data_IF_872829029027
#
_entry.id   IF_872829029027
#
_cell.length_a   1.000
_cell.length_b   1.000
_cell.length_c   1.000
_cell.angle_alpha   90.00
_cell.angle_beta   90.00
_cell.angle_gamma   90.00
#
_symmetry.space_group_name_H-M   'P 1'
#
loop_
_entity.id
_entity.type
_entity.pdbx_description
1 polymer ?
#
# COMPACT_ATOMS: atom_id res chain seq x y z
N UNK A 1 -38.56 0.43 1.27
CA UNK A 1 -37.51 -0.37 0.76
C UNK A 1 -35.88 0.33 0.55
N UNK A 2 -36.29 2.13 0.86
CA UNK A 2 -35.14 3.27 -0.16
C UNK A 2 -34.19 3.80 1.65
N UNK A 3 -34.35 3.29 2.64
CA UNK A 3 -34.22 3.70 3.78
C UNK A 3 -32.73 2.50 4.62
N UNK A 4 -33.45 1.44 4.24
CA UNK A 4 -31.78 0.27 4.65
C UNK A 4 -31.14 0.27 3.64
N UNK A 5 -31.70 0.78 2.21
CA UNK A 5 -30.72 0.59 0.81
C UNK A 5 -29.69 1.95 1.47
N UNK A 6 -30.03 2.79 1.79
CA UNK A 6 -29.02 4.25 2.36
C UNK A 6 -27.66 3.75 3.81
N UNK A 7 -28.35 2.83 4.52
CA UNK A 7 -27.65 2.51 5.46
C UNK A 7 -26.82 1.44 4.93
N UNK A 8 -26.72 0.75 4.01
CA UNK A 8 -26.02 -0.38 3.84
C UNK A 8 -25.17 0.80 2.60
N UNK A 9 -25.08 1.39 1.79
CA UNK A 9 -24.80 2.02 1.09
C UNK A 9 -23.26 2.71 1.84
N UNK A 10 -23.82 3.23 2.97
CA UNK A 10 -22.86 4.06 4.13
C UNK A 10 -21.74 2.90 4.85
N UNK A 11 -22.32 2.00 5.36
CA UNK A 11 -21.55 1.02 6.15
C UNK A 11 -20.43 0.58 4.71
N UNK A 12 -20.93 -0.09 3.48
CA UNK A 12 -20.01 -0.71 2.87
C UNK A 12 -18.67 -0.45 2.72
N UNK A 13 -18.63 1.05 2.44
CA UNK A 13 -16.95 1.30 2.62
C UNK A 13 -16.33 1.17 3.94
N UNK A 14 -16.89 1.42 4.97
CA UNK A 14 -16.13 1.15 6.13
C UNK A 14 -15.97 -0.52 6.32
N UNK A 15 -16.75 -1.22 6.30
CA UNK A 15 -16.26 -2.97 5.66
C UNK A 15 -15.52 -2.96 4.64
N UNK A 16 -15.47 -2.54 3.96
CA UNK A 16 -14.21 -2.76 2.26
C UNK A 16 -13.04 -1.99 2.91
N UNK A 17 -12.99 -1.09 3.97
CA UNK A 17 -11.71 -0.72 3.84
C UNK A 17 -11.00 -1.37 5.26
N UNK A 18 -11.95 -1.77 6.67
CA UNK A 18 -11.28 -2.78 7.19
C UNK A 18 -10.88 -4.48 7.08
N UNK A 19 -12.01 -4.48 5.94
CA UNK A 19 -11.77 -5.81 5.63
C UNK A 19 -10.13 -5.68 4.65
N UNK A 20 -9.92 -4.66 3.88
CA UNK A 20 -8.65 -4.92 3.29
C UNK A 20 -6.85 -4.28 3.83
N UNK A 21 -7.34 -3.72 5.16
CA UNK A 21 -6.55 -3.97 5.98
C UNK A 21 -5.83 -5.11 6.34
N UNK A 22 -7.15 -5.75 6.94
CA UNK A 22 -6.95 -7.25 7.62
C UNK A 22 -6.31 -7.82 6.57
N UNK A 23 -6.60 -7.65 5.23
CA UNK A 23 -6.01 -8.96 4.35
C UNK A 23 -4.60 -8.63 4.10
N UNK A 24 -4.12 -6.99 3.55
CA UNK A 24 -2.74 -6.37 3.87
C UNK A 24 -2.31 -7.04 4.91
N UNK A 25 -2.37 -6.79 6.52
CA UNK A 25 -1.29 -7.33 7.31
C UNK A 25 -1.46 -8.89 7.34
N UNK A 26 -2.30 -9.82 7.04
CA UNK A 26 -1.91 -11.25 7.00
C UNK A 26 -1.20 -11.85 6.15
N UNK A 27 -0.93 -11.10 4.50
CA UNK A 27 -0.13 -10.99 3.50
C UNK A 27 1.24 -10.91 4.24
N UNK A 28 1.28 -9.55 4.83
CA UNK A 28 2.33 -9.07 5.40
C UNK A 28 3.11 -10.71 6.73
N UNK A 29 2.20 -10.65 7.09
CA UNK A 29 2.97 -11.65 8.37
C UNK A 29 2.76 -12.77 7.63
N UNK A 30 2.53 -13.41 6.64
CA UNK A 30 2.38 -15.09 5.48
C UNK A 30 3.92 -14.42 5.12
N UNK A 31 3.86 -13.44 4.38
CA UNK A 31 5.08 -13.05 3.94
C UNK A 31 6.43 -13.47 4.67
N UNK A 32 6.48 -12.98 5.83
CA UNK A 32 7.66 -12.83 6.95
C UNK A 32 7.45 -14.28 7.42
N UNK A 33 6.57 -14.74 8.19
CA UNK A 33 6.50 -16.30 8.28
C UNK A 33 7.46 -16.77 6.93
N UNK A 34 6.78 -17.27 5.91
CA UNK A 34 7.41 -17.95 5.03
C UNK A 34 9.03 -17.78 4.36
N UNK A 35 9.74 -16.15 4.39
CA UNK A 35 10.68 -16.23 4.71
C UNK A 35 11.59 -16.06 6.15
N UNK A 36 11.52 -16.41 6.78
CA UNK A 36 11.51 -16.83 8.15
C UNK A 36 12.10 -18.26 8.02
N UNK A 37 11.16 -18.96 7.01
CA UNK A 37 11.61 -20.56 6.94
C UNK A 37 12.66 -20.83 5.43
N UNK A 38 12.93 -19.81 5.11
CA UNK A 38 14.10 -19.47 3.81
C UNK A 38 13.48 -19.16 2.76
N UNK A 39 12.17 -19.24 2.80
CA UNK A 39 11.50 -19.10 1.18
C UNK A 39 12.13 -17.46 0.51
N UNK A 40 12.45 -17.73 -1.13
CA UNK A 40 12.80 -16.64 -1.91
C UNK A 40 11.81 -15.69 -2.17
N UNK A 41 11.83 -14.25 -1.87
CA UNK A 41 11.04 -13.36 -1.97
C UNK A 41 10.05 -13.79 -3.43
N UNK A 42 10.82 -13.43 -4.56
CA UNK A 42 10.35 -13.87 -6.16
C UNK A 42 9.36 -15.04 -6.16
N UNK A 43 9.34 -16.13 -5.12
CA UNK A 43 8.44 -17.71 -5.42
C UNK A 43 7.29 -16.89 -4.47
N UNK A 44 7.21 -16.48 -3.57
CA UNK A 44 6.46 -15.87 -2.83
C UNK A 44 5.14 -14.97 -3.72
N UNK A 45 6.26 -14.43 -4.24
CA UNK A 45 5.71 -13.38 -5.12
C UNK A 45 4.41 -14.09 -6.26
N UNK A 46 5.39 -14.79 -7.06
CA UNK A 46 5.14 -15.79 -8.25
C UNK A 46 3.55 -16.81 -7.94
N UNK A 47 3.61 -16.93 -6.46
CA UNK A 47 2.82 -18.22 -5.90
C UNK A 47 1.00 -17.09 -5.71
N UNK A 48 1.60 -15.76 -5.08
CA UNK A 48 0.63 -15.03 -4.75
C UNK A 48 -0.65 -14.73 -5.75
N UNK A 49 0.73 -13.92 -7.32
CA UNK A 49 0.02 -13.71 -7.95
C UNK A 49 -0.93 -14.88 -8.88
N UNK A 50 -0.22 -15.82 -8.71
CA UNK A 50 -1.16 -17.52 -9.48
C UNK A 50 -2.35 -17.49 -8.38
N UNK A 51 -2.05 -17.38 -7.52
CA UNK A 51 -3.32 -18.05 -7.01
C UNK A 51 -4.74 -17.01 -7.13
N UNK A 52 -4.14 -15.50 -6.96
CA UNK A 52 -5.11 -14.32 -7.32
C UNK A 52 -5.62 -14.63 -8.64
N UNK A 53 -5.21 -14.87 -9.78
CA UNK A 53 -5.08 -14.97 -10.80
C UNK A 53 -6.06 -16.30 -10.81
N UNK A 54 -5.97 -17.33 -10.40
CA UNK A 54 -7.01 -18.50 -10.31
C UNK A 54 -7.99 -17.88 -9.94
N UNK A 55 -8.18 -17.21 -8.47
CA UNK A 55 -9.36 -17.25 -7.99
C UNK A 55 -10.15 -15.93 -8.88
N UNK A 56 -9.75 -15.01 -9.32
CA UNK A 56 -10.52 -14.06 -10.63
C UNK A 56 -10.96 -14.32 -11.46
N UNK A 57 -9.81 -15.37 -12.09
CA UNK A 57 -10.31 -15.94 -13.70
C UNK A 57 -11.98 -16.91 -13.49
N UNK A 58 -12.27 -17.64 -12.85
CA UNK A 58 -13.73 -17.83 -13.26
C UNK A 58 -14.39 -16.80 -12.56
N UNK A 59 -14.22 -15.69 -11.33
CA UNK A 59 -15.10 -14.80 -11.11
C UNK A 59 -15.60 -14.44 -12.60
N UNK A 60 -14.83 -13.35 -13.04
CA UNK A 60 -14.44 -12.78 -14.45
C UNK A 60 -15.53 -13.61 -15.35
N UNK A 61 -15.74 -14.93 -15.59
CA UNK A 61 -16.36 -15.81 -16.22
C UNK A 61 -18.12 -15.63 -16.03
N UNK A 62 -18.08 -16.08 -14.35
CA UNK A 62 -19.56 -16.15 -14.08
C UNK A 62 -20.27 -14.69 -13.77
N UNK A 63 -19.58 -13.78 -13.77
CA UNK A 63 -20.31 -12.65 -13.95
C UNK A 63 -20.38 -11.98 -14.80
N UNK A 64 -22.19 -11.91 -15.01
CA UNK A 64 -22.72 -11.23 -16.15
C UNK A 64 -22.36 -9.88 -17.11
N UNK A 65 -21.82 -9.98 -17.42
CA UNK A 65 -21.13 -8.42 -17.48
C UNK A 65 -22.50 -7.83 -18.31
N UNK A 66 -22.90 -6.94 -17.55
CA UNK A 66 -24.22 -6.27 -18.04
C UNK A 66 -23.45 -4.72 -18.53
N UNK A 67 -22.57 -4.52 -19.04
CA UNK A 67 -21.34 -3.62 -20.26
C UNK A 67 -20.96 -3.85 -20.89
N UNK A 68 -21.17 -3.59 -22.58
CA UNK A 68 -20.38 -3.96 -23.24
C UNK A 68 -19.05 -3.20 -23.25
N UNK A 69 -17.79 -4.00 -23.35
CA UNK A 69 -16.50 -3.62 -23.23
C UNK A 69 -16.04 -3.38 -24.19
N UNK A 70 -14.92 -1.93 -24.12
CA UNK A 70 -14.79 -1.37 -25.33
C UNK A 70 -13.77 -3.07 -25.91
N UNK A 71 -13.27 -2.38 -27.15
CA UNK A 71 -12.56 -3.70 -27.71
C UNK A 71 -11.10 -3.11 -27.47
N UNK A 72 -10.14 -4.49 -27.07
CA UNK A 72 -9.26 -4.16 -26.74
C UNK A 72 -8.15 -3.55 -27.61
N UNK A 73 -7.60 -2.45 -27.61
CA UNK A 73 -6.40 -1.59 -28.53
C UNK A 73 -5.42 -1.93 -28.17
N UNK A 74 -4.24 -1.27 -28.90
CA UNK A 74 -3.30 -1.87 -28.64
C UNK A 74 -2.59 -0.52 -27.70
N UNK A 75 -3.38 0.29 -27.62
CA UNK A 75 -3.10 1.67 -26.92
C UNK A 75 -3.62 1.32 -25.33
N UNK A 76 -4.80 0.17 -25.07
CA UNK A 76 -4.94 -0.42 -23.81
C UNK A 76 -4.08 -0.85 -23.06
N UNK A 77 -3.62 -1.95 -23.82
CA UNK A 77 -2.72 -3.20 -23.77
C UNK A 77 -1.25 -2.44 -23.31
N UNK A 78 -1.04 -1.49 -23.91
CA UNK A 78 0.47 -0.80 -23.49
C UNK A 78 0.21 -0.19 -22.02
N UNK A 79 -0.97 0.23 -21.80
CA UNK A 79 -1.21 1.02 -20.83
C UNK A 79 -1.04 0.18 -19.18
N UNK A 80 -1.93 -1.01 -19.82
CA UNK A 80 -2.04 -2.34 -18.81
C UNK A 80 -0.67 -2.88 -18.46
N UNK A 81 0.14 -2.89 -19.48
CA UNK A 81 1.72 -3.62 -19.36
C UNK A 81 2.32 -2.34 -18.45
N UNK A 82 2.48 -1.54 -18.74
CA UNK A 82 2.92 -0.14 -18.11
C UNK A 82 2.83 0.18 -16.50
N UNK A 83 1.56 -0.78 -16.62
CA UNK A 83 0.92 0.08 -14.74
C UNK A 83 0.83 -0.84 -14.14
N UNK A 84 1.28 -2.66 -14.72
CA UNK A 84 1.68 -3.97 -14.27
C UNK A 84 3.25 -3.95 -13.85
N UNK A 85 3.92 -3.35 -14.98
CA UNK A 85 5.50 -3.44 -14.52
C UNK A 85 6.41 -2.07 -13.56
N UNK A 86 5.34 -1.53 -13.20
CA UNK A 86 5.25 -0.30 -12.19
C UNK A 86 5.10 -0.69 -11.14
N UNK A 87 3.90 -1.74 -10.52
CA UNK A 87 3.79 -2.46 -9.72
C UNK A 87 3.75 -3.40 -8.95
N UNK A 88 4.72 -4.77 -10.41
CA UNK A 88 5.69 -5.85 -9.80
C UNK A 88 6.75 -5.29 -9.71
N UNK A 89 7.64 -4.37 -9.93
CA UNK A 89 8.84 -3.43 -9.83
C UNK A 89 8.56 -3.15 -8.17
N UNK A 90 7.80 -2.40 -8.06
CA UNK A 90 7.06 -1.67 -6.61
C UNK A 90 7.45 -2.61 -5.39
N UNK A 91 6.41 -4.20 -5.89
CA UNK A 91 6.23 -5.46 -5.02
C UNK A 91 8.06 -5.79 -4.42
N UNK A 92 8.20 -6.48 -5.78
CA UNK A 92 9.68 -6.94 -5.60
C UNK A 92 10.64 -6.27 -4.54
N UNK A 93 10.67 -4.59 -4.67
CA UNK A 93 11.15 -3.25 -4.07
C UNK A 93 10.85 -3.60 -2.66
N UNK A 94 9.45 -3.42 -2.62
CA UNK A 94 9.49 -3.37 -1.18
C UNK A 94 9.87 -5.30 -0.21
N UNK A 95 9.24 -6.18 -0.79
CA UNK A 95 9.92 -7.46 -0.04
C UNK A 95 11.39 -7.72 -0.21
N UNK A 96 12.08 -6.97 -1.16
CA UNK A 96 14.09 -6.83 -1.36
C UNK A 96 13.74 -5.69 0.53
N UNK A 97 13.08 -4.57 0.35
CA UNK A 97 13.44 -3.97 1.75
C UNK A 97 13.36 -4.27 2.74
N UNK A 98 12.34 -4.95 2.64
CA UNK A 98 11.13 -5.88 4.09
C UNK A 98 12.56 -6.83 4.62
N UNK A 99 12.83 -7.59 3.62
CA UNK A 99 14.26 -8.45 3.97
C UNK A 99 15.17 -7.19 4.44
N UNK A 100 15.70 -7.05 4.10
CA UNK A 100 17.16 -6.00 4.40
C UNK A 100 16.71 -4.95 5.66
N UNK A 101 15.20 -4.61 6.26
CA UNK A 101 14.83 -4.17 7.38
C UNK A 101 13.96 -4.91 8.26
N UNK A 102 13.15 -3.81 8.83
CA UNK A 102 11.82 -4.68 9.50
C UNK A 102 10.54 -4.46 9.41
N UNK A 103 9.51 -5.42 9.33
CA UNK A 103 8.47 -5.19 8.81
C UNK A 103 7.96 -3.69 9.52
N UNK A 104 8.20 -3.57 10.41
CA UNK A 104 7.85 -1.81 11.73
C UNK A 104 8.15 -1.19 10.40
N UNK A 105 9.31 -0.84 9.66
CA UNK A 105 10.38 -0.05 8.96
C UNK A 105 8.99 0.41 7.76
N UNK A 106 8.60 -0.53 7.31
CA UNK A 106 7.78 -0.74 6.41
C UNK A 106 6.95 -0.20 6.45
N UNK A 107 6.30 -0.36 7.25
CA UNK A 107 4.67 -0.07 8.20
C UNK A 107 5.24 1.79 8.53
N UNK A 108 5.97 1.65 9.24
CA UNK A 108 6.07 3.51 9.31
C UNK A 108 6.44 4.26 7.87
N UNK A 109 7.24 3.94 7.15
CA UNK A 109 7.40 4.62 5.50
C UNK A 109 6.16 4.57 5.04
N UNK A 110 5.11 3.36 5.20
CA UNK A 110 3.90 3.49 4.47
C UNK A 110 2.71 4.57 4.85
N UNK A 111 2.99 5.37 5.50
CA UNK A 111 2.54 6.47 6.25
C UNK A 111 2.73 7.40 5.71
N UNK A 112 3.66 7.91 4.72
CA UNK A 112 4.07 9.05 3.51
C UNK A 112 3.45 8.32 2.22
N UNK A 113 2.72 7.42 1.65
CA UNK A 113 1.75 7.19 0.64
C UNK A 113 0.83 8.44 0.03
N UNK A 114 0.29 9.02 1.36
CA UNK A 114 -0.91 10.02 0.90
C UNK A 114 -0.05 10.90 1.16
N UNK A 115 1.43 11.14 1.36
CA UNK A 115 1.93 12.40 0.84
C UNK A 115 2.50 12.23 -0.70
N UNK A 116 2.85 11.60 -0.85
CA UNK A 116 3.45 11.25 -2.34
C UNK A 116 2.36 11.03 -2.91
N UNK A 117 1.13 10.78 -3.02
CA UNK A 117 -0.07 10.40 -4.14
C UNK A 117 -0.18 12.12 -4.00
N UNK A 118 -0.30 12.96 -3.12
CA UNK A 118 -0.92 14.15 -3.18
C UNK A 118 -0.07 15.14 -3.85
N UNK A 119 1.76 14.93 -4.06
CA UNK A 119 2.28 15.98 -4.43
C UNK A 119 2.31 15.18 -6.30
N UNK A 120 2.37 13.69 -6.33
CA UNK A 120 2.31 13.20 -7.58
C UNK A 120 1.14 13.97 -8.57
N UNK A 121 -0.30 13.88 -7.74
CA UNK A 121 -1.80 14.36 -7.88
C UNK A 121 -1.21 16.54 -8.38
N UNK A 122 -0.52 16.98 -7.94
CA UNK A 122 -0.12 18.43 -7.81
C UNK A 122 0.93 18.35 -9.43
N UNK A 123 1.92 17.07 -9.30
CA UNK A 123 2.51 17.69 -10.59
C UNK A 123 2.14 17.02 -11.77
N UNK A 124 1.40 16.36 -11.77
CA UNK A 124 0.73 15.77 -13.14
C UNK A 124 -0.71 16.82 -13.38
N UNK A 125 -0.71 17.32 -12.62
CA UNK A 125 -1.97 18.08 -12.78
C UNK A 125 -3.57 17.99 -12.38
N UNK A 126 -3.64 16.54 -11.96
CA UNK A 126 -4.62 16.19 -11.62
C UNK A 126 -5.88 16.86 -10.79
N UNK A 127 -5.31 17.66 -10.02
CA UNK A 127 -5.38 18.21 -8.97
C UNK A 127 -5.36 20.11 -9.84
N UNK A 128 -6.48 20.46 -10.03
CA UNK A 128 -6.57 22.37 -10.55
C UNK A 128 -6.67 22.71 -9.20
N UNK A 129 -5.05 23.15 -8.23
CA UNK A 129 -5.25 24.27 -7.51
C UNK A 129 -6.13 25.38 -7.58
N UNK A 130 -7.15 25.59 -8.16
CA UNK A 130 -7.90 26.86 -8.11
C UNK A 130 -8.04 27.34 -6.37
N UNK A 131 -7.09 28.03 -6.46
CA UNK A 131 -6.83 28.89 -5.12
C UNK A 131 -7.88 30.16 -4.56
N UNK A 132 -8.85 29.93 -5.45
CA UNK A 132 -10.26 30.91 -5.55
C UNK A 132 -11.30 30.04 -5.12
N UNK A 133 -11.72 28.60 -5.07
CA UNK A 133 -12.87 27.97 -4.46
C UNK A 133 -12.15 27.26 -3.14
N UNK A 134 -12.90 27.80 -2.27
CA UNK A 134 -13.34 26.95 -0.67
C UNK A 134 -13.37 25.62 -0.70
N UNK A 135 -13.75 25.05 -1.79
CA UNK A 135 -13.85 23.33 -1.88
C UNK A 135 -12.43 22.91 -2.17
N UNK A 136 -11.72 23.47 -2.82
CA UNK A 136 -10.25 22.82 -3.36
C UNK A 136 -8.91 23.21 -2.55
N UNK A 137 -9.57 24.37 -1.50
CA UNK A 137 -9.02 24.32 -0.43
C UNK A 137 -8.90 23.35 0.81
N UNK A 138 -10.23 23.14 0.61
CA UNK A 138 -10.92 22.38 1.75
C UNK A 138 -9.89 21.02 1.87
N UNK A 139 -10.08 20.27 0.08
CA UNK A 139 -9.28 19.46 -0.18
C UNK A 139 -7.77 19.24 0.51
N UNK A 140 -7.21 20.40 0.07
CA UNK A 140 -5.44 20.40 0.37
C UNK A 140 -5.67 20.28 1.50
N UNK A 141 -6.48 21.24 2.32
CA UNK A 141 -6.29 21.56 3.81
C UNK A 141 -6.30 20.17 4.43
N UNK A 142 -7.21 19.21 4.31
CA UNK A 142 -7.90 17.69 4.32
C UNK A 142 -6.66 17.08 4.29
N UNK A 143 -6.14 17.08 3.23
CA UNK A 143 -4.65 16.15 2.87
C UNK A 143 -3.03 16.99 3.38
N UNK A 144 -3.46 17.94 3.53
CA UNK A 144 -1.96 18.64 4.70
C UNK A 144 -2.23 18.33 6.31
N UNK A 145 -3.44 17.99 6.46
CA UNK A 145 -3.70 17.66 7.94
C UNK A 145 -3.50 16.13 7.90
N UNK A 146 -4.19 14.87 7.45
CA UNK A 146 -3.91 14.02 7.04
C UNK A 146 -2.69 13.14 6.99
N UNK A 147 -1.88 14.30 6.07
CA UNK A 147 -0.30 13.82 6.02
C UNK A 147 0.40 14.58 7.67
N UNK A 148 0.20 15.53 7.86
CA UNK A 148 0.55 15.23 9.46
C UNK A 148 0.22 14.37 10.60
N UNK A 149 -1.08 14.02 10.60
CA UNK A 149 -1.58 12.99 11.24
C UNK A 149 -0.89 11.82 11.06
N UNK A 150 -0.65 11.43 9.60
CA UNK A 150 0.75 10.59 9.42
C UNK A 150 2.01 10.61 9.81
N UNK A 151 2.50 11.61 10.20
CA UNK A 151 3.82 11.84 10.63
C UNK A 151 3.48 11.57 12.35
N UNK A 152 2.67 12.40 13.06
CA UNK A 152 2.26 12.46 13.82
C UNK A 152 2.07 10.95 14.78
N UNK A 153 1.42 9.93 14.15
CA UNK A 153 1.60 8.68 14.46
C UNK A 153 3.06 7.81 14.24
N UNK A 154 3.65 8.26 13.23
CA UNK A 154 4.98 7.47 12.90
C UNK A 154 5.72 7.81 14.12
N UNK A 155 5.59 8.97 14.40
CA UNK A 155 6.69 9.92 15.35
C UNK A 155 6.43 9.64 17.24
N UNK A 156 4.92 9.35 17.12
CA UNK A 156 4.17 8.97 18.26
C UNK A 156 5.12 7.77 19.07
N UNK A 157 6.07 7.73 19.80
CA UNK A 157 6.28 6.66 20.93
C UNK A 157 5.65 6.17 21.80
N UNK A 158 4.76 5.94 21.59
CA UNK A 158 3.63 5.00 22.76
C UNK A 158 4.18 4.43 23.74
N UNK A 159 3.90 4.58 25.40
CA UNK A 159 4.63 3.44 25.72
C UNK A 159 4.44 1.99 26.11
N UNK A 160 5.20 1.22 25.54
CA UNK A 160 5.40 -0.34 25.46
C UNK A 160 4.65 -1.10 26.56
N UNK A 161 3.49 -1.72 25.56
CA UNK A 161 2.36 -2.59 26.60
C UNK A 161 2.68 -3.56 26.81
N UNK A 162 4.14 -4.48 26.09
CA UNK A 162 4.33 -4.94 26.43
C UNK A 162 5.85 -5.87 27.83
N UNK A 163 5.22 -5.53 29.25
CA UNK A 163 6.17 -6.08 30.35
C UNK A 163 6.58 -7.32 29.70
N UNK A 164 7.57 -7.51 29.12
CA UNK A 164 8.16 -9.07 28.94
C UNK A 164 9.42 -9.21 30.19
N UNK A 165 8.89 -9.16 31.40
CA UNK A 165 9.97 -9.96 32.29
C UNK A 165 10.16 -10.79 31.94
N UNK A 166 11.24 -11.20 31.22
CA UNK A 166 11.72 -12.95 30.90
C UNK A 166 12.56 -12.97 30.05
N UNK A 167 12.86 -11.97 28.26
CA UNK A 167 13.72 -12.33 27.84
C UNK A 167 14.74 -10.84 27.90
N UNK A 168 15.84 -11.71 28.63
CA UNK A 168 17.21 -11.38 28.62
C UNK A 168 18.08 -11.50 27.27
N UNK A 169 17.51 -10.46 26.17
CA UNK A 169 18.86 -9.87 25.39
C UNK A 169 18.46 -8.02 25.12
N UNK A 170 18.76 -7.02 25.96
CA UNK A 170 18.95 -5.72 25.91
C UNK A 170 19.63 -5.94 24.15
N UNK A 171 18.73 -4.87 23.78
CA UNK A 171 19.06 -4.25 22.05
C UNK A 171 20.67 -3.96 22.04
N UNK A 172 20.75 -5.19 20.90
CA UNK A 172 21.66 -5.25 19.84
C UNK A 172 20.99 -4.40 18.38
N UNK A 173 19.92 -3.88 18.44
CA UNK A 173 18.95 -3.19 17.66
C UNK A 173 19.05 -1.68 17.32
N UNK A 174 19.96 -1.17 18.37
CA UNK A 174 20.25 0.15 18.03
C UNK A 174 22.01 0.34 17.94
N UNK A 175 22.83 -0.66 18.03
CA UNK A 175 24.13 -0.84 17.93
C UNK A 175 24.68 -1.26 16.70
N UNK A 176 24.02 -1.21 15.03
CA UNK A 176 24.77 -1.20 14.12
C UNK A 176 23.56 -0.14 13.33
N UNK A 177 24.37 1.36 13.26
CA UNK A 177 23.17 1.43 12.25
C UNK A 177 24.31 0.50 10.58
N UNK A 178 23.64 -0.49 10.50
CA UNK A 178 24.34 -1.26 9.06
C UNK A 178 24.13 -0.28 7.94
N UNK A 179 24.77 -0.60 7.24
CA UNK A 179 24.81 -0.10 5.60
C UNK A 179 23.48 -0.76 5.02
N UNK A 180 23.00 -2.08 5.39
CA UNK A 180 22.16 -3.11 4.95
C UNK A 180 20.58 -2.14 5.54
N UNK A 181 20.54 -1.79 7.06
CA UNK A 181 19.07 -1.25 6.85
C UNK A 181 18.79 0.17 6.10
N UNK A 182 20.09 1.38 5.69
CA UNK A 182 19.72 2.04 5.23
C UNK A 182 19.48 1.92 4.37
N UNK A 183 19.87 0.86 3.44
CA UNK A 183 19.42 0.32 1.83
C UNK A 183 18.52 -0.33 1.64
N UNK A 184 17.60 -1.12 3.11
CA UNK A 184 16.54 -1.13 3.06
C UNK A 184 15.08 -0.31 3.36
N UNK A 185 15.47 1.07 3.94
CA UNK A 185 14.80 2.33 3.92
C UNK A 185 14.53 3.19 2.93
N UNK A 186 15.92 3.12 1.77
CA UNK A 186 15.97 3.79 0.70
C UNK A 186 14.97 2.39 -0.52
N UNK A 187 15.11 1.26 -0.43
CA UNK A 187 14.17 0.24 -0.89
C UNK A 187 12.61 0.67 -0.97
N UNK A 188 12.11 0.33 0.71
CA UNK A 188 11.04 0.55 0.63
C UNK A 188 10.84 2.12 0.52
N UNK A 189 11.50 3.50 0.71
CA UNK A 189 11.13 4.67 0.21
C UNK A 189 10.43 4.41 -0.99
N UNK A 190 11.21 4.07 -2.28
CA UNK A 190 10.99 4.26 -3.67
C UNK A 190 9.72 3.08 -4.52
N UNK A 191 9.58 2.27 -3.42
CA UNK A 191 8.83 1.21 -3.34
C UNK A 191 7.38 1.70 -2.81
N UNK A 192 7.58 2.63 -2.00
CA UNK A 192 5.80 3.56 -1.67
C UNK A 192 5.52 4.63 -2.77
N UNK A 193 6.67 4.95 -3.25
CA UNK A 193 6.66 6.15 -4.05
C UNK A 193 6.04 5.85 -5.50
N UNK A 194 6.73 4.19 -5.55
CA UNK A 194 5.93 4.08 -7.09
C UNK A 194 4.82 3.48 -6.87
N UNK A 195 4.03 2.83 -5.90
CA UNK A 195 2.75 2.35 -5.32
C UNK A 195 2.10 3.43 -5.23
N UNK A 196 2.73 5.28 -4.77
CA UNK A 196 2.07 6.36 -5.36
C UNK A 196 1.34 6.69 -6.56
N UNK A 197 2.34 6.26 -7.37
CA UNK A 197 2.68 6.87 -9.07
C UNK A 197 1.61 5.66 -9.73
N UNK A 198 1.64 4.43 -8.71
CA UNK A 198 0.71 3.27 -9.76
C UNK A 198 -0.55 4.10 -9.03
N UNK A 199 -1.36 4.46 -8.18
CA UNK A 199 -2.60 4.98 -7.70
C UNK A 199 -2.74 5.93 -8.56
N UNK A 200 -1.65 7.17 -9.15
CA UNK A 200 -2.37 7.90 -9.69
C UNK A 200 -2.63 7.56 -11.25
N UNK A 201 -2.00 7.03 -11.89
CA UNK A 201 -1.96 6.08 -13.06
C UNK A 201 -2.89 5.17 -13.46
N UNK A 202 -3.72 4.66 -12.41
CA UNK A 202 -5.03 3.95 -12.86
C UNK A 202 -5.82 4.86 -12.88
#
# INVERSE_FOLDING_TARGET
MTRTWSFYMDFLPVIVIIGNECIDMGLLTLFKAATLEGMNNHVFIAYAYAVGTSVLFPVTLFTRRSRVVPPLTFTIICKIVLLGTIGCTSQILGYIGISYSSPTLASAIANLIPIFTFMLAVTFRMEKLAAKSRSSNAKVIGSIISIAGAFVLTFYKGPSIMNSSSLHQPIDFLKSVDSSWAIGGMLLTVDYFLVALNIILQ
#
